data_IF_596629937213
#
_entry.id   IF_596629937213
#
_cell.length_a   1.000
_cell.length_b   1.000
_cell.length_c   1.000
_cell.angle_alpha   90.00
_cell.angle_beta   90.00
_cell.angle_gamma   90.00
#
_symmetry.space_group_name_H-M   'P 1'
#
loop_
_entity.id
_entity.type
_entity.pdbx_description
1 polymer ?
#
# COMPACT_ATOMS: atom_id res chain seq x y z
N UNK A 1 -1.11 -2.62 14.46
CA UNK A 1 -0.63 -2.81 13.52
C UNK A 1 0.78 -2.15 13.60
N UNK A 2 1.00 -0.95 14.33
CA UNK A 2 2.25 -0.82 15.03
C UNK A 2 3.15 -2.02 15.31
N UNK A 3 2.44 -2.63 16.39
CA UNK A 3 3.36 -4.17 17.18
C UNK A 3 3.53 -5.06 15.97
N UNK A 4 2.88 -4.55 14.93
CA UNK A 4 3.16 -5.49 13.59
C UNK A 4 4.21 -5.14 12.35
N UNK A 5 4.90 -4.20 12.87
CA UNK A 5 6.40 -3.86 12.13
C UNK A 5 5.72 -2.28 11.08
N UNK A 6 4.47 -2.18 10.88
CA UNK A 6 3.97 -1.18 10.36
C UNK A 6 3.94 0.00 10.29
N UNK A 7 4.65 1.45 10.12
CA UNK A 7 4.28 2.90 10.30
C UNK A 7 2.97 2.95 9.99
N UNK A 8 2.35 3.68 10.85
CA UNK A 8 0.67 4.10 11.14
C UNK A 8 0.27 5.26 10.93
N UNK A 9 -0.07 6.15 10.34
CA UNK A 9 -0.77 7.19 10.19
C UNK A 9 -2.14 7.07 10.34
N UNK A 10 -2.68 7.75 10.75
CA UNK A 10 -4.50 7.96 10.95
C UNK A 10 -5.19 9.22 10.46
N UNK A 11 -5.93 9.24 10.19
CA UNK A 11 -6.83 10.27 9.53
C UNK A 11 -8.16 10.12 9.97
N UNK A 12 -9.04 10.92 9.78
CA UNK A 12 -10.58 11.12 10.89
C UNK A 12 -11.57 10.76 9.20
N UNK A 13 -10.92 11.47 8.31
CA UNK A 13 -11.73 11.44 7.04
C UNK A 13 -10.60 11.81 5.75
N UNK A 14 -11.77 11.51 4.55
CA UNK A 14 -11.88 11.34 3.27
C UNK A 14 -10.87 12.54 2.88
N UNK A 15 -11.27 13.81 2.94
CA UNK A 15 -10.95 15.31 3.12
C UNK A 15 -9.26 15.73 3.58
N UNK A 16 -8.87 14.82 4.92
CA UNK A 16 -8.04 14.93 5.28
C UNK A 16 -6.98 14.11 4.76
N UNK A 17 -7.40 12.90 4.45
CA UNK A 17 -6.26 11.80 3.86
C UNK A 17 -6.09 11.90 2.42
N UNK A 18 -6.82 13.07 1.74
CA UNK A 18 -6.46 13.73 0.35
C UNK A 18 -5.65 14.55 1.02
N UNK A 19 -5.95 15.76 1.61
CA UNK A 19 -4.85 17.03 2.08
C UNK A 19 -3.36 16.39 2.23
N UNK A 20 -3.27 15.28 3.26
CA UNK A 20 -2.09 14.34 3.73
C UNK A 20 -1.57 14.06 2.53
N UNK A 21 -2.05 13.20 1.59
CA UNK A 21 -1.68 12.99 0.40
C UNK A 21 -0.81 14.00 -0.84
N UNK A 22 -1.39 15.36 -0.92
CA UNK A 22 -1.31 16.50 -1.56
C UNK A 22 -0.14 17.10 -1.27
N UNK A 23 0.36 16.69 0.45
CA UNK A 23 1.47 17.50 1.08
C UNK A 23 1.01 19.31 1.37
N UNK A 24 -0.39 19.64 1.30
CA UNK A 24 -0.96 20.79 1.20
C UNK A 24 -0.38 21.77 2.94
N UNK A 25 0.04 20.51 4.17
CA UNK A 25 0.06 21.37 5.20
C UNK A 25 1.14 21.46 5.59
N UNK A 26 2.22 20.41 4.97
CA UNK A 26 3.75 20.53 5.11
C UNK A 26 4.43 20.10 4.04
N UNK A 27 4.67 20.90 3.14
CA UNK A 27 5.91 20.24 2.03
C UNK A 27 6.94 19.55 1.78
N UNK A 28 7.33 19.71 3.25
CA UNK A 28 8.58 18.41 3.60
C UNK A 28 7.87 17.31 4.52
N UNK A 29 6.57 17.38 4.50
CA UNK A 29 6.20 15.77 5.20
C UNK A 29 4.36 15.47 4.22
N UNK A 30 5.24 15.51 2.71
CA UNK A 30 3.98 14.94 1.88
C UNK A 30 3.83 13.03 1.91
N UNK A 31 2.88 12.39 2.58
CA UNK A 31 3.09 11.14 2.90
C UNK A 31 3.07 10.75 1.99
N UNK A 32 3.63 9.20 1.28
CA UNK A 32 4.19 8.40 0.47
C UNK A 32 3.69 7.07 0.98
N UNK A 33 2.22 6.80 1.05
CA UNK A 33 2.03 5.55 1.94
C UNK A 33 1.98 4.50 0.98
N UNK A 34 2.23 3.23 1.72
CA UNK A 34 2.84 2.42 0.78
C UNK A 34 0.80 1.59 0.44
N UNK A 35 0.58 1.40 1.24
CA UNK A 35 -0.89 1.12 1.85
C UNK A 35 -2.17 2.32 1.80
N UNK A 36 -3.54 2.54 1.73
CA UNK A 36 -4.42 2.96 2.24
C UNK A 36 -5.23 1.88 2.97
N UNK A 37 -5.64 2.03 4.04
CA UNK A 37 -6.48 1.11 4.59
C UNK A 37 -8.45 2.17 4.84
N UNK A 38 -9.11 2.08 3.95
CA UNK A 38 -10.10 2.83 4.25
C UNK A 38 -11.30 1.98 5.20
N UNK A 39 -11.39 2.74 6.18
CA UNK A 39 -12.21 2.18 7.27
C UNK A 39 -13.65 2.79 6.72
N UNK A 40 -14.71 1.97 6.07
CA UNK A 40 -15.95 2.84 5.69
C UNK A 40 -17.22 2.01 6.74
N UNK A 41 -16.94 0.80 7.59
CA UNK A 41 -17.70 0.47 8.28
C UNK A 41 -17.50 1.66 9.38
N UNK A 42 -16.74 2.28 9.71
CA UNK A 42 -16.75 2.70 10.59
C UNK A 42 -16.91 4.59 10.54
N UNK A 43 -16.89 5.00 9.24
CA UNK A 43 -17.94 5.98 8.87
C UNK A 43 -19.18 5.71 8.50
N UNK A 44 -19.82 4.55 8.24
CA UNK A 44 -20.99 4.52 8.06
C UNK A 44 -21.58 4.51 6.69
N UNK A 45 -20.57 4.24 5.65
CA UNK A 45 -20.54 4.64 4.52
C UNK A 45 -20.10 3.20 3.44
N UNK A 46 -20.33 3.63 2.30
CA UNK A 46 -20.17 2.54 1.23
C UNK A 46 -18.02 2.98 1.14
N UNK A 47 -18.16 3.86 1.57
CA UNK A 47 -16.64 4.25 1.31
C UNK A 47 -15.78 4.36 -0.31
N UNK A 48 -17.21 4.20 -1.42
CA UNK A 48 -17.03 4.26 -2.98
C UNK A 48 -16.51 6.03 -3.24
N UNK A 49 -16.89 7.07 -2.66
CA UNK A 49 -16.75 8.26 -3.11
C UNK A 49 -14.93 8.67 -2.68
N UNK A 50 -14.61 7.94 -1.36
CA UNK A 50 -13.16 8.07 -0.53
C UNK A 50 -12.13 7.51 -1.13
N UNK A 51 -12.92 6.16 -2.08
CA UNK A 51 -11.85 5.37 -2.86
C UNK A 51 -11.36 6.11 -4.35
N UNK A 52 -12.68 6.39 -4.77
CA UNK A 52 -12.70 7.00 -5.87
C UNK A 52 -11.93 8.15 -6.31
N UNK A 53 -12.16 8.90 -4.99
CA UNK A 53 -10.83 10.70 -5.03
C UNK A 53 -9.59 10.18 -4.99
N UNK A 54 -9.64 8.88 -3.83
CA UNK A 54 -7.53 8.16 -3.48
C UNK A 54 -7.49 7.99 -5.04
N UNK A 55 -8.18 6.98 -5.63
CA UNK A 55 -7.42 7.10 -7.09
C UNK A 55 -7.20 7.78 -7.97
N UNK A 56 -7.95 8.78 -8.50
CA UNK A 56 -7.72 10.27 -8.88
C UNK A 56 -6.57 10.95 -8.49
N UNK A 57 -6.05 10.96 -7.21
CA UNK A 57 -5.20 11.66 -6.93
C UNK A 57 -3.80 10.71 -7.08
N UNK A 58 -4.06 9.57 -6.72
CA UNK A 58 -2.66 8.69 -6.60
C UNK A 58 -3.17 6.84 -7.58
N UNK A 59 -3.13 7.17 -8.52
CA UNK A 59 -3.79 6.36 -9.59
C UNK A 59 -2.88 4.59 -9.48
N UNK A 60 -1.53 4.88 -8.67
CA UNK A 60 -1.08 3.39 -8.55
C UNK A 60 -1.44 3.05 -6.95
N UNK A 61 -2.01 3.59 -5.91
CA UNK A 61 -1.30 3.78 -4.36
C UNK A 61 -2.92 2.46 -4.08
N UNK A 62 -2.26 1.66 -3.58
CA UNK A 62 -3.19 0.29 -3.07
C UNK A 62 -4.14 0.74 -2.15
N UNK A 63 -5.23 0.36 -2.02
CA UNK A 63 -6.72 1.02 -1.73
C UNK A 63 -7.09 -0.48 -1.16
N UNK A 64 -7.48 -1.02 0.31
CA UNK A 64 -8.20 -1.63 1.25
C UNK A 64 -9.26 -0.90 1.64
N UNK A 65 -10.39 -1.80 1.61
CA UNK A 65 -11.84 -1.04 1.83
C UNK A 65 -12.26 -2.29 3.18
N UNK A 66 -12.81 -1.65 4.19
CA UNK A 66 -13.02 -2.61 5.43
C UNK A 66 -14.91 -2.06 5.16
N UNK A 67 -15.71 -2.67 5.01
CA UNK A 67 -17.01 -2.56 5.14
C UNK A 67 -18.01 -3.51 6.52
N UNK A 68 -18.92 -3.41 6.19
CA UNK A 68 -20.11 -3.72 7.21
C UNK A 68 -20.54 -5.27 7.01
N UNK A 69 -20.79 -6.28 7.29
CA UNK A 69 -21.59 -7.02 6.63
C UNK A 69 -22.40 -7.10 5.89
N UNK A 70 -22.83 -7.59 5.09
CA UNK A 70 -23.86 -7.77 4.32
C UNK A 70 -24.39 -6.33 3.02
N UNK A 71 -23.04 -5.88 3.12
CA UNK A 71 -22.86 -4.81 1.93
C UNK A 71 -21.45 -4.62 0.81
N UNK A 72 -22.47 -5.01 -0.19
CA UNK A 72 -21.68 -4.94 -1.14
C UNK A 72 -20.63 -4.07 -1.67
N UNK A 73 -19.64 -4.57 -2.44
CA UNK A 73 -18.37 -3.56 -2.62
C UNK A 73 -18.76 -2.98 -3.98
N UNK A 74 -19.61 -3.34 -4.70
CA UNK A 74 -19.96 -3.12 -6.56
C UNK A 74 -19.29 -1.76 -7.15
N UNK A 75 -18.23 -1.53 -7.82
CA UNK A 75 -18.10 -0.69 -8.44
C UNK A 75 -16.80 0.42 -7.44
N UNK A 76 -16.47 -0.17 -6.74
CA UNK A 76 -15.49 0.24 -6.26
C UNK A 76 -13.96 0.51 -6.26
N UNK A 77 -13.56 1.27 -6.60
CA UNK A 77 -11.91 1.72 -6.80
C UNK A 77 -10.92 0.88 -6.30
N UNK A 78 -11.43 -0.26 -5.13
CA UNK A 78 -10.66 -0.50 -3.71
C UNK A 78 -9.65 -2.05 -4.54
N UNK A 79 -8.55 -2.45 -4.13
CA UNK A 79 -7.97 -3.24 -4.68
C UNK A 79 -8.10 -4.66 -3.71
N UNK A 80 -8.58 -4.32 -2.06
CA UNK A 80 -8.99 -5.74 -1.87
C UNK A 80 -10.00 -5.13 -0.81
N UNK A 81 -10.78 -5.79 -0.61
CA UNK A 81 -12.05 -5.78 0.64
C UNK A 81 -12.50 -6.53 1.88
N UNK A 82 -12.45 -5.84 2.79
CA UNK A 82 -12.47 -6.69 3.98
C UNK A 82 -13.99 -6.79 4.84
N UNK A 83 -15.08 -7.85 4.49
CA UNK A 83 -16.09 -7.29 5.60
C UNK A 83 -15.96 -7.88 7.17
N UNK A 84 -16.16 -7.17 7.72
CA UNK A 84 -16.17 -7.75 9.17
C UNK A 84 -17.17 -8.76 9.51
N UNK A 85 -17.25 -9.37 10.51
CA UNK A 85 -15.72 -9.20 11.65
C UNK A 85 -14.41 -9.94 10.99
N UNK A 86 -13.12 -9.38 10.89
CA UNK A 86 -12.19 -10.07 10.79
C UNK A 86 -10.87 -10.14 12.38
N UNK A 87 -10.32 -11.22 11.69
CA UNK A 87 -9.12 -10.98 12.98
C UNK A 87 -7.68 -9.97 12.46
N UNK A 88 -7.23 -9.83 13.61
CA UNK A 88 -6.03 -8.68 13.12
C UNK A 88 -5.28 -9.00 12.65
N UNK A 89 -4.65 -10.40 12.53
CA UNK A 89 -4.34 -11.16 11.18
C UNK A 89 -4.07 -11.54 9.72
N UNK A 90 -6.04 -11.65 9.82
CA UNK A 90 -6.36 -11.35 8.27
C UNK A 90 -5.77 -10.17 7.50
N UNK A 91 -6.53 -8.98 8.62
CA UNK A 91 -5.82 -7.87 8.05
C UNK A 91 -4.69 -7.32 7.65
N UNK A 92 -3.92 -7.76 8.26
CA UNK A 92 -2.14 -7.69 8.65
C UNK A 92 -1.48 -8.75 7.19
N UNK A 93 -2.46 -9.97 6.68
CA UNK A 93 -1.94 -10.62 5.94
C UNK A 93 -2.39 -10.41 4.26
N UNK A 94 -3.40 -9.53 4.18
CA UNK A 94 -4.01 -8.46 3.18
C UNK A 94 -3.34 -7.47 2.82
N UNK A 95 -2.76 -6.73 4.22
CA UNK A 95 -1.90 -5.25 4.00
C UNK A 95 -0.66 -6.20 2.97
N UNK A 96 -0.15 -7.19 3.62
CA UNK A 96 1.50 -7.47 2.91
C UNK A 96 1.15 -7.74 1.87
N UNK A 97 0.06 -8.88 1.29
CA UNK A 97 -0.24 -8.71 -0.61
C UNK A 97 -0.31 -7.31 -1.02
N UNK A 98 -0.45 -6.33 -0.39
CA UNK A 98 -0.39 -4.98 -1.27
C UNK A 98 0.36 -4.10 -1.53
N UNK A 99 1.38 -4.69 -0.55
CA UNK A 99 2.94 -4.10 -0.52
C UNK A 99 3.87 -4.54 -1.50
N UNK A 100 4.29 -3.19 -2.16
CA UNK A 100 4.97 -3.40 -3.03
C UNK A 100 6.23 -4.59 -2.41
N UNK A 101 6.51 -5.64 -3.70
CA UNK A 101 7.70 -6.65 -3.05
C UNK A 101 7.27 -7.66 -2.14
N UNK A 102 6.15 -8.00 -1.57
CA UNK A 102 5.36 -9.22 -1.35
C UNK A 102 5.00 -10.10 -1.58
N UNK A 103 4.70 -9.84 -3.29
CA UNK A 103 4.87 -10.86 -4.42
C UNK A 103 5.47 -12.02 -4.56
N UNK A 104 5.40 -13.67 -5.23
CA UNK A 104 6.08 -13.78 -5.23
C UNK A 104 7.38 -13.85 -5.91
N UNK A 105 7.37 -13.10 -6.47
CA UNK A 105 8.89 -12.63 -7.47
C UNK A 105 9.51 -11.66 -6.95
N UNK A 106 9.43 -11.51 -5.62
CA UNK A 106 10.68 -10.07 -4.62
C UNK A 106 11.71 -11.14 -4.25
N UNK A 107 13.11 -10.51 -4.47
CA UNK A 107 14.55 -10.56 -4.02
C UNK A 107 14.80 -9.41 -2.72
N UNK A 108 15.13 -11.07 -1.31
CA UNK A 108 15.35 -10.15 -0.51
C UNK A 108 17.15 -10.21 -0.08
N UNK A 109 17.76 -9.19 0.40
CA UNK A 109 19.31 -9.08 0.84
C UNK A 109 19.46 -8.02 1.43
N UNK A 110 19.04 -8.58 3.18
CA UNK A 110 19.48 -7.47 4.04
C UNK A 110 18.84 -6.51 4.21
N UNK A 111 19.07 -4.95 3.39
CA UNK A 111 18.59 -4.02 3.55
C UNK A 111 17.95 -3.11 2.06
N UNK A 112 18.31 -4.28 0.89
CA UNK A 112 17.76 -4.13 0.03
C UNK A 112 16.76 -5.27 -0.66
N UNK A 113 15.51 -4.77 -0.66
CA UNK A 113 14.42 -5.69 -1.59
C UNK A 113 14.10 -5.30 -3.32
N UNK A 114 14.11 -6.18 -3.93
CA UNK A 114 14.21 -6.09 -5.30
C UNK A 114 12.78 -6.98 -5.68
N UNK A 115 12.22 -6.25 -6.34
CA UNK A 115 10.54 -6.58 -7.30
C UNK A 115 10.34 -6.76 -8.61
N UNK A 116 11.15 -8.10 -8.78
CA UNK A 116 11.07 -8.16 -10.46
C UNK A 116 10.08 -8.86 -11.25
N UNK A 117 8.88 -8.08 -10.43
CA UNK A 117 7.93 -7.73 -11.68
C UNK A 117 7.30 -6.41 -12.12
N UNK A 118 7.95 -6.16 -10.86
CA UNK A 118 7.35 -4.14 -10.86
C UNK A 118 8.87 -3.38 -11.50
N UNK A 119 9.78 -4.46 -11.71
CA UNK A 119 11.35 -3.92 -11.96
C UNK A 119 11.85 -2.60 -11.15
N UNK A 120 11.48 -2.88 -9.54
CA UNK A 120 11.74 -1.28 -8.78
C UNK A 120 12.52 -2.49 -7.62
N UNK A 121 13.45 -1.28 -6.61
CA UNK A 121 14.20 -1.56 -6.29
C UNK A 121 14.02 -0.74 -4.84
N UNK A 122 14.00 -1.30 -3.21
CA UNK A 122 13.56 -0.55 -2.47
C UNK A 122 15.14 -0.96 -1.20
N UNK A 123 15.76 0.12 -1.57
CA UNK A 123 16.79 0.22 -0.06
C UNK A 123 16.76 1.55 0.71
N UNK A 124 16.91 0.97 2.26
CA UNK A 124 16.70 1.85 3.41
C UNK A 124 15.76 2.37 3.22
N UNK A 125 14.52 1.99 3.08
CA UNK A 125 13.02 2.78 2.57
C UNK A 125 12.74 3.40 1.64
N UNK A 126 13.63 3.75 0.29
CA UNK A 126 13.51 4.39 -0.69
C UNK A 126 13.81 3.63 -1.56
N UNK A 127 12.17 4.20 -2.87
CA UNK A 127 11.87 3.08 -3.83
C UNK A 127 12.80 3.84 -5.12
N UNK A 128 13.13 3.02 -5.79
CA UNK A 128 13.21 3.36 -7.95
C UNK A 128 12.97 2.41 -8.34
N UNK A 129 12.95 3.01 -9.65
CA UNK A 129 12.71 2.04 -10.72
C UNK A 129 14.17 1.58 -11.34
N UNK A 130 14.12 0.55 -11.64
CA UNK A 130 15.43 0.15 -12.26
C UNK A 130 14.75 -0.30 -14.15
N UNK A 131 16.02 0.27 -14.74
CA UNK A 131 15.84 -0.37 -16.14
C UNK A 131 16.04 -1.32 -16.31
N UNK A 132 15.56 -2.27 -17.43
CA UNK A 132 15.67 -3.31 -17.46
C UNK A 132 16.93 -4.30 -17.35
N UNK A 133 18.05 -3.57 -17.79
CA UNK A 133 19.72 -3.94 -17.95
C UNK A 133 20.42 -4.06 -16.80
N UNK A 134 19.67 -2.87 -15.81
CA UNK A 134 19.81 -2.63 -14.44
C UNK A 134 19.44 -3.59 -13.53
N UNK A 135 18.26 -3.80 -13.49
CA UNK A 135 17.29 -4.99 -12.82
C UNK A 135 17.70 -6.35 -12.90
N UNK A 136 18.57 -6.80 -14.38
CA UNK A 136 18.76 -8.20 -14.30
C UNK A 136 20.41 -7.79 -13.84
N UNK A 137 21.34 -7.00 -14.26
CA UNK A 137 22.83 -7.03 -13.47
C UNK A 137 22.89 -7.07 -12.09
N UNK A 138 21.93 -6.33 -10.86
CA UNK A 138 21.58 -6.18 -9.59
C UNK A 138 20.95 -7.71 -9.43
N UNK A 139 19.89 -8.44 -9.78
CA UNK A 139 19.60 -9.74 -9.58
C UNK A 139 20.62 -11.18 -9.54
N UNK A 140 21.68 -10.26 -10.56
CA UNK A 140 22.65 -11.37 -10.72
C UNK A 140 23.53 -11.45 -9.26
N UNK A 141 23.79 -9.55 -9.41
CA UNK A 141 24.52 -9.74 -7.97
C UNK A 141 23.91 -10.30 -6.81
N UNK A 142 22.94 -10.46 -6.80
CA UNK A 142 22.02 -10.77 -5.33
C UNK A 142 21.58 -12.22 -5.59
N UNK A 143 21.81 -12.98 -6.38
CA UNK A 143 22.18 -14.27 -6.51
C UNK A 143 23.17 -14.86 -6.41
N UNK A 144 24.49 -14.23 -6.66
CA UNK A 144 25.56 -14.45 -6.08
C UNK A 144 26.75 -13.82 -5.68
N UNK A 145 26.01 -13.99 -3.74
CA UNK A 145 26.56 -13.45 -2.66
C UNK A 145 27.55 -14.28 -2.56
N UNK A 146 28.48 -13.55 -3.05
CA UNK A 146 29.74 -14.45 -2.40
C UNK A 146 31.36 -13.98 -3.04
#
# INVERSE_FOLDING_TARGET
MRKKGFDVELVSNGSQALARLEGKFDAEHSLSPDVVVVHAASLRTSGKRICQSLREKAESLPILLILEPGREASNTSANVVLSLPFTIQKLVNRIRHLLPGDGNNSIHAGLIRLDVENHTVCCFGKQSRLTPRLMSLLKILLDHRG
#
